data_IF_118117689376
#
_entry.id   IF_118117689376
#
_cell.length_a   1.000
_cell.length_b   1.000
_cell.length_c   1.000
_cell.angle_alpha   90.00
_cell.angle_beta   90.00
_cell.angle_gamma   90.00
#
_symmetry.space_group_name_H-M   'P 1'
#
loop_
_entity.id
_entity.type
_entity.pdbx_description
1 polymer ?
#
# COMPACT_ATOMS: atom_id res chain seq x y z
N UNK A 1 -9.25 2.42 1.07
CA UNK A 1 -8.13 3.60 0.72
C UNK A 1 -7.11 3.16 -0.09
N UNK A 2 -6.57 3.42 -1.23
CA UNK A 2 -5.36 3.25 -1.83
C UNK A 2 -4.33 3.84 -1.52
N UNK A 3 -2.92 3.21 -1.46
CA UNK A 3 -1.68 4.09 -0.63
C UNK A 3 -0.64 3.65 -1.54
N UNK A 4 0.42 4.23 -2.18
CA UNK A 4 1.50 4.44 -3.10
C UNK A 4 2.56 4.27 -2.21
N UNK A 5 3.76 3.15 -2.11
CA UNK A 5 4.90 2.82 -1.09
C UNK A 5 5.83 3.06 -2.51
N UNK A 6 6.61 4.17 -2.32
CA UNK A 6 7.79 4.36 -3.37
C UNK A 6 8.91 3.14 -2.92
N UNK A 7 9.13 2.50 -2.94
CA UNK A 7 10.46 1.29 -2.88
C UNK A 7 11.45 2.03 -2.93
N UNK A 8 12.80 2.49 -2.47
CA UNK A 8 14.04 2.87 -2.78
C UNK A 8 15.33 1.36 -2.47
N UNK A 9 14.96 0.46 -1.86
CA UNK A 9 15.29 -0.73 -1.71
C UNK A 9 15.00 -2.13 -2.38
N UNK A 10 15.31 -2.91 -1.60
CA UNK A 10 14.62 -4.24 -2.19
C UNK A 10 13.02 -4.44 -1.70
N UNK A 11 12.44 -4.55 -3.38
CA UNK A 11 11.18 -5.15 -3.22
C UNK A 11 10.44 -5.93 -2.27
N UNK A 12 9.72 -5.51 -1.45
CA UNK A 12 9.01 -6.44 -0.40
C UNK A 12 7.85 -7.19 -1.49
N UNK A 13 7.93 -8.78 -0.90
CA UNK A 13 6.89 -9.43 -1.93
C UNK A 13 5.58 -9.22 -1.01
N UNK A 14 4.94 -8.42 -2.61
CA UNK A 14 3.25 -8.57 -2.43
C UNK A 14 2.29 -9.35 -1.68
N UNK A 15 2.15 -10.37 -1.77
CA UNK A 15 1.69 -11.59 -0.81
C UNK A 15 1.78 -11.76 0.71
N UNK A 16 3.36 -11.83 0.71
CA UNK A 16 3.40 -11.03 2.50
C UNK A 16 2.60 -10.09 2.92
N UNK A 17 3.17 -8.79 2.74
CA UNK A 17 2.25 -7.50 2.31
C UNK A 17 0.60 -7.54 2.69
N UNK A 18 0.05 -8.44 1.69
CA UNK A 18 -1.09 -8.60 1.89
C UNK A 18 -1.81 -9.65 2.99
N UNK A 19 -1.42 -10.67 2.92
CA UNK A 19 -0.98 -11.69 4.55
C UNK A 19 -1.02 -11.17 5.92
N UNK A 20 -0.07 -9.95 6.08
CA UNK A 20 0.08 -9.12 7.19
C UNK A 20 -0.98 -7.99 7.34
N UNK A 21 -1.46 -7.71 6.34
CA UNK A 21 -2.64 -6.65 6.38
C UNK A 21 -3.81 -7.48 6.79
N UNK A 22 -4.19 -8.25 5.98
CA UNK A 22 -5.13 -8.89 6.09
C UNK A 22 -6.07 -9.60 7.61
N UNK A 23 -4.84 -10.00 8.25
CA UNK A 23 -5.57 -9.80 9.76
C UNK A 23 -6.09 -9.23 10.01
N UNK A 24 -6.02 -7.78 9.88
CA UNK A 24 -7.16 -6.18 10.17
C UNK A 24 -8.02 -5.49 8.92
N UNK A 25 -7.23 -6.06 7.84
CA UNK A 25 -8.63 -5.99 6.66
C UNK A 25 -8.26 -7.22 5.83
N UNK A 26 -9.60 -7.61 5.85
CA UNK A 26 -9.49 -9.52 5.04
C UNK A 26 -10.08 -8.74 3.50
N UNK A 27 -10.41 -7.27 3.17
CA UNK A 27 -10.33 -7.27 1.86
C UNK A 27 -8.86 -6.59 1.28
N UNK A 28 -7.99 -6.62 1.98
CA UNK A 28 -6.41 -5.99 1.81
C UNK A 28 -6.25 -6.58 0.21
N UNK A 29 -5.61 -5.51 -0.74
CA UNK A 29 -5.02 -5.79 -1.56
C UNK A 29 -3.37 -5.19 -1.74
N UNK A 30 -2.46 -6.52 -2.41
CA UNK A 30 -1.13 -5.28 -2.65
C UNK A 30 -0.95 -6.00 -4.18
N UNK A 31 -0.28 -5.04 -4.88
CA UNK A 31 0.35 -5.05 -6.10
C UNK A 31 1.57 -4.38 -6.20
N UNK A 32 2.93 -4.74 -6.97
CA UNK A 32 4.38 -4.32 -7.17
C UNK A 32 4.20 -3.86 -8.56
N UNK A 33 4.32 -2.56 -8.60
CA UNK A 33 4.53 -2.36 -9.98
C UNK A 33 5.84 -2.98 -11.12
N UNK A 34 5.82 -3.17 -12.11
CA UNK A 34 6.60 -4.00 -12.72
C UNK A 34 7.58 -3.70 -12.86
N UNK A 35 7.88 -2.64 -12.13
CA UNK A 35 9.90 -2.44 -12.37
C UNK A 35 10.17 -2.03 -10.99
N UNK A 36 9.60 -2.74 -9.69
CA UNK A 36 9.25 -2.77 -8.58
C UNK A 36 10.28 -1.50 -7.89
N UNK A 37 9.55 0.05 -8.26
CA UNK A 37 10.09 0.71 -7.46
C UNK A 37 8.80 2.03 -6.60
N UNK A 38 8.03 0.75 -6.96
CA UNK A 38 6.41 1.37 -6.25
C UNK A 38 5.31 -0.23 -5.63
N UNK A 39 4.75 0.11 -4.28
CA UNK A 39 4.40 -1.24 -3.95
C UNK A 39 2.47 0.00 -3.95
N UNK A 40 1.67 -0.99 -4.23
CA UNK A 40 0.13 -0.44 -4.52
C UNK A 40 -0.67 -1.41 -3.31
N UNK A 41 -1.21 -0.19 -2.46
CA UNK A 41 -1.94 -1.49 -1.21
C UNK A 41 -3.17 -0.67 -1.74
N UNK A 42 -4.17 -1.25 -1.65
CA UNK A 42 -5.45 -1.00 -0.99
C UNK A 42 -5.93 -1.86 0.62
N UNK A 43 -6.70 -0.55 1.37
CA UNK A 43 -6.51 -1.18 2.70
C UNK A 43 -7.54 0.00 3.19
N UNK A 44 -8.19 -0.56 3.99
CA UNK A 44 -9.19 -0.03 5.43
C UNK A 44 -8.60 0.55 6.05
N UNK A 45 -7.28 0.70 6.59
CA UNK A 45 -6.29 0.88 7.76
C UNK A 45 -5.53 2.34 7.42
N UNK A 46 -5.34 2.98 8.16
CA UNK A 46 -4.99 4.35 7.79
C UNK A 46 -3.28 4.20 7.36
N UNK A 47 -2.37 5.01 6.97
CA UNK A 47 -1.60 5.22 6.69
C UNK A 47 -0.40 4.99 7.81
N UNK A 48 -0.35 5.52 9.23
CA UNK A 48 0.15 5.45 9.77
C UNK A 48 -0.11 4.10 10.93
N UNK A 49 -0.97 3.17 10.51
CA UNK A 49 -1.21 1.80 11.07
C UNK A 49 -0.66 1.04 9.89
N UNK A 50 -0.63 1.23 8.71
CA UNK A 50 0.13 0.83 7.53
C UNK A 50 1.47 0.61 7.73
N UNK A 51 2.04 1.87 8.27
CA UNK A 51 3.61 2.02 8.31
C UNK A 51 3.63 1.02 9.15
N UNK A 52 3.43 1.16 10.54
CA UNK A 52 3.54 0.01 11.71
C UNK A 52 3.76 -1.23 11.50
N UNK A 53 2.18 -1.57 10.80
CA UNK A 53 2.53 -3.70 10.47
C UNK A 53 3.21 -3.76 9.37
N UNK A 54 3.46 -2.89 7.93
CA UNK A 54 4.76 -3.11 7.75
C UNK A 54 6.21 -3.61 8.34
N UNK A 55 6.14 -2.66 9.04
CA UNK A 55 7.67 -2.05 9.70
C UNK A 55 7.61 -3.18 10.58
N UNK A 56 6.33 -4.15 10.95
CA UNK A 56 6.59 -5.09 12.11
C UNK A 56 6.60 -6.61 11.12
N UNK A 57 6.29 -6.57 9.92
CA UNK A 57 5.95 -7.43 9.26
C UNK A 57 7.50 -7.83 8.53
N UNK A 58 8.43 -7.13 9.26
CA UNK A 58 9.45 -7.13 8.56
C UNK A 58 10.08 -6.01 7.13
N UNK A 59 8.97 -5.59 7.05
CA UNK A 59 9.18 -5.04 5.70
C UNK A 59 9.44 -3.20 6.37
N UNK A 60 10.96 -2.68 6.05
CA UNK A 60 10.89 -1.37 6.66
C UNK A 60 10.70 -0.05 5.90
N UNK A 61 9.55 0.12 5.76
CA UNK A 61 8.61 1.86 5.31
C UNK A 61 8.86 2.71 5.62
N UNK A 62 9.79 3.83 5.35
CA UNK A 62 9.24 5.34 6.24
C UNK A 62 8.03 5.96 5.66
N UNK A 63 7.29 6.49 6.67
CA UNK A 63 6.12 7.22 6.24
C UNK A 63 6.38 8.16 5.38
N UNK A 64 7.42 8.59 5.38
CA UNK A 64 7.63 9.86 3.87
C UNK A 64 7.10 9.20 2.39
N UNK A 65 7.56 7.45 2.33
CA UNK A 65 7.72 6.78 0.94
C UNK A 65 6.11 6.38 1.30
N UNK A 66 5.24 6.25 2.01
CA UNK A 66 3.58 6.32 1.48
C UNK A 66 2.89 7.44 1.13
N UNK A 67 2.42 7.66 0.19
CA UNK A 67 1.64 8.41 -0.45
C UNK A 67 0.08 7.53 -0.15
N UNK A 68 -0.92 8.50 0.43
CA UNK A 68 -2.60 8.05 0.20
C UNK A 68 -2.61 8.98 -0.84
N UNK A 69 -3.46 8.00 -1.80
CA UNK A 69 -3.85 8.61 -3.01
C UNK A 69 -5.32 9.18 -2.53
N UNK A 70 -5.89 9.92 -2.50
CA UNK A 70 -7.16 10.53 -2.98
C UNK A 70 -7.97 9.31 -3.74
N UNK A 71 -9.36 9.04 -2.98
CA UNK A 71 -9.83 8.06 -4.03
C UNK A 71 -11.06 9.28 -4.69
N UNK A 72 -10.12 9.84 -5.88
CA UNK A 72 -10.45 10.28 -6.72
C UNK A 72 -11.76 9.34 -8.07
N UNK A 73 -12.85 9.13 -7.77
CA UNK A 73 -13.77 8.55 -8.53
C UNK A 73 -13.88 9.87 -9.61
N UNK A 74 -12.95 9.66 -10.52
CA UNK A 74 -13.41 10.34 -11.97
C UNK A 74 -14.90 10.34 -12.24
N UNK A 75 -15.66 10.05 -11.59
CA UNK A 75 -16.95 10.83 -12.05
C UNK A 75 -17.08 12.47 -12.86
N UNK A 76 -16.98 12.46 -14.17
CA UNK A 76 -16.77 13.22 -14.62
C UNK A 76 -16.97 12.69 -16.29
N UNK A 77 -17.99 11.73 -16.64
CA UNK A 77 -18.27 11.65 -17.30
C UNK A 77 -18.54 12.80 -18.21
N UNK A 78 -18.24 12.48 -20.09
CA UNK A 78 -18.43 13.55 -20.72
C UNK A 78 -19.88 13.71 -21.11
N UNK A 79 -20.22 14.67 -20.79
CA UNK A 79 -21.27 15.87 -21.06
C UNK A 79 -21.15 17.32 -22.05
#
# INVERSE_FOLDING_TARGET
MEFHITIAGALPDPGAVEDAIRELDPAALADADPAGRMLRVATSVNAAELVTLLNRAGFPIAPQQVEQLPSICCGGCSG
#
